data_IF_280554707473
#
_entry.id   IF_280554707473
#
_cell.length_a   1.000
_cell.length_b   1.000
_cell.length_c   1.000
_cell.angle_alpha   90.00
_cell.angle_beta   90.00
_cell.angle_gamma   90.00
#
_symmetry.space_group_name_H-M   'P 1'
#
loop_
_entity.id
_entity.type
_entity.pdbx_description
1 polymer ?
#
# COMPACT_ATOMS: atom_id res chain seq x y z
N UNK A 1 -20.09 -0.48 12.18
CA UNK A 1 -18.60 -0.54 12.04
C UNK A 1 -17.99 -1.64 12.61
N UNK A 2 -18.56 -2.85 13.08
CA UNK A 2 -18.03 -3.81 13.79
C UNK A 2 -18.67 -4.71 12.60
N UNK A 3 -19.44 -4.66 12.20
CA UNK A 3 -20.23 -5.41 10.99
C UNK A 3 -19.67 -5.23 9.51
N UNK A 4 -18.91 -3.74 9.55
CA UNK A 4 -17.92 -4.27 8.23
C UNK A 4 -16.82 -3.87 8.24
N UNK A 5 -15.79 -4.36 9.63
CA UNK A 5 -14.93 -5.07 9.58
C UNK A 5 -15.10 -6.36 9.74
N UNK A 6 -16.37 -7.31 10.19
CA UNK A 6 -16.44 -9.21 10.02
C UNK A 6 -16.84 -9.38 8.51
N UNK A 7 -17.25 -8.40 7.79
CA UNK A 7 -17.57 -8.70 6.08
C UNK A 7 -16.81 -8.15 4.66
N UNK A 8 -16.32 -6.51 5.38
CA UNK A 8 -14.76 -6.61 4.66
C UNK A 8 -14.13 -6.96 4.37
N UNK A 9 -13.53 -7.09 5.38
CA UNK A 9 -12.30 -7.38 5.68
C UNK A 9 -11.39 -8.98 5.95
N UNK A 10 -12.02 -9.75 6.07
CA UNK A 10 -11.79 -11.26 5.45
C UNK A 10 -11.54 -11.60 3.90
N UNK A 11 -12.37 -10.50 3.10
CA UNK A 11 -12.50 -10.07 1.80
C UNK A 11 -10.67 -9.92 1.32
N UNK A 12 -10.40 -9.26 1.36
CA UNK A 12 -8.76 -8.71 1.44
C UNK A 12 -7.71 -9.77 1.64
N UNK A 13 -8.19 -11.14 2.47
CA UNK A 13 -7.86 -12.04 2.74
C UNK A 13 -7.56 -13.17 1.09
N UNK A 14 -8.64 -13.29 0.60
CA UNK A 14 -8.77 -13.46 -0.77
C UNK A 14 -7.64 -13.21 -1.71
N UNK A 15 -7.14 -11.73 -1.45
CA UNK A 15 -6.26 -11.06 -2.30
C UNK A 15 -4.88 -11.62 -2.43
N UNK A 16 -4.62 -12.83 -1.07
CA UNK A 16 -3.00 -12.86 -0.95
C UNK A 16 -3.14 -12.58 0.36
N UNK A 17 -3.30 -11.27 0.67
CA UNK A 17 -2.89 -11.04 2.31
C UNK A 17 -3.36 -11.42 3.88
N UNK A 18 -2.90 -12.29 3.50
CA UNK A 18 -3.34 -13.80 4.59
C UNK A 18 -3.84 -13.17 5.48
N UNK A 19 -3.10 -12.30 6.44
CA UNK A 19 -2.98 -11.85 7.74
C UNK A 19 -4.60 -11.08 7.99
N UNK A 20 -4.58 -10.82 7.31
CA UNK A 20 -6.28 -10.19 7.00
C UNK A 20 -7.54 -11.10 7.42
N UNK A 21 -7.53 -12.26 7.42
CA UNK A 21 -8.18 -13.06 8.16
C UNK A 21 -8.12 -13.52 9.73
N UNK A 22 -6.97 -13.31 10.32
CA UNK A 22 -6.45 -13.60 11.55
C UNK A 22 -6.94 -12.09 12.56
N UNK A 23 -7.49 -11.27 11.89
CA UNK A 23 -7.90 -9.86 12.34
C UNK A 23 -9.30 -10.32 13.32
N UNK A 24 -10.15 -11.00 12.55
CA UNK A 24 -11.13 -11.74 13.63
C UNK A 24 -11.05 -13.21 14.27
N UNK A 25 -12.10 -13.38 14.87
CA UNK A 25 -11.89 -14.27 15.71
C UNK A 25 -12.15 -15.54 15.12
N UNK A 26 -12.87 -15.61 13.77
CA UNK A 26 -13.48 -16.78 12.78
C UNK A 26 -11.96 -17.91 12.78
N UNK A 27 -11.22 -17.17 12.16
CA UNK A 27 -10.24 -18.61 12.00
C UNK A 27 -9.87 -18.96 13.30
N UNK A 28 -9.42 -18.68 14.68
CA UNK A 28 -9.36 -19.69 15.63
C UNK A 28 -9.91 -20.41 16.20
N UNK A 29 -11.34 -20.05 16.10
CA UNK A 29 -12.36 -20.77 16.15
C UNK A 29 -12.49 -22.17 15.03
N UNK A 30 -12.37 -21.80 13.92
CA UNK A 30 -12.37 -22.82 12.67
C UNK A 30 -11.03 -23.51 13.24
N UNK A 31 -10.05 -22.93 13.41
CA UNK A 31 -8.78 -23.90 12.86
C UNK A 31 -7.90 -24.59 14.64
N UNK A 32 -8.45 -24.19 15.46
CA UNK A 32 -8.97 -24.23 16.91
C UNK A 32 -9.28 -24.71 17.72
N UNK A 33 -10.49 -23.94 17.88
CA UNK A 33 -11.30 -24.09 18.82
C UNK A 33 -12.56 -25.63 18.15
N UNK A 34 -13.11 -25.67 17.15
CA UNK A 34 -13.83 -26.40 16.44
C UNK A 34 -13.25 -27.78 16.14
N UNK A 35 -12.02 -27.91 15.93
CA UNK A 35 -11.03 -29.73 15.82
C UNK A 35 -10.76 -29.88 17.48
N UNK A 36 -10.55 -28.88 18.28
CA UNK A 36 -10.51 -29.53 19.86
C UNK A 36 -12.14 -30.28 20.19
N UNK A 37 -13.13 -29.00 19.59
CA UNK A 37 -14.78 -29.99 20.24
C UNK A 37 -14.97 -31.54 19.28
N UNK A 38 -14.40 -31.46 18.51
CA UNK A 38 -14.61 -32.31 17.10
C UNK A 38 -14.49 -33.77 17.76
N UNK A 39 -12.92 -33.95 18.59
CA UNK A 39 -12.63 -35.26 18.94
C UNK A 39 -14.06 -35.28 19.91
N UNK A 40 -14.16 -34.34 20.32
CA UNK A 40 -15.46 -35.13 21.76
C UNK A 40 -17.03 -35.27 21.20
N UNK A 41 -17.27 -35.11 19.75
CA UNK A 41 -18.89 -35.53 19.39
C UNK A 41 -18.42 -36.30 17.97
N UNK A 42 -18.84 -37.63 18.50
CA UNK A 42 -18.58 -38.57 16.46
C UNK A 42 -19.79 -38.51 16.16
N UNK A 43 -19.49 -38.01 14.68
CA UNK A 43 -20.83 -38.12 13.92
C UNK A 43 -20.77 -36.56 13.30
N UNK A 44 -20.45 -36.49 11.97
CA UNK A 44 -21.99 -35.73 10.98
C UNK A 44 -21.01 -33.82 11.00
N UNK A 45 -19.50 -34.04 10.90
CA UNK A 45 -19.27 -32.88 10.29
C UNK A 45 -17.50 -32.93 9.10
N UNK A 46 -17.83 -33.63 8.27
CA UNK A 46 -16.39 -33.97 7.64
C UNK A 46 -16.16 -32.62 6.61
N UNK A 47 -16.51 -31.26 6.82
CA UNK A 47 -16.28 -30.17 6.01
C UNK A 47 -15.33 -28.80 6.73
N UNK A 48 -14.97 -29.21 8.10
CA UNK A 48 -13.78 -28.57 8.36
C UNK A 48 -12.66 -29.06 8.80
N UNK A 49 -11.98 -29.12 7.78
CA UNK A 49 -10.67 -29.36 8.13
C UNK A 49 -9.94 -28.57 7.96
N UNK A 50 -8.94 -28.50 9.81
CA UNK A 50 -8.52 -27.37 10.17
C UNK A 50 -7.19 -27.08 9.21
N UNK A 51 -6.67 -25.84 8.77
CA UNK A 51 -6.05 -25.45 7.65
C UNK A 51 -4.40 -25.89 8.41
N UNK A 52 -4.26 -26.13 9.48
CA UNK A 52 -2.73 -26.43 9.86
C UNK A 52 -2.03 -25.03 9.83
N UNK A 53 -1.34 -25.10 10.61
CA UNK A 53 0.21 -23.43 11.11
C UNK A 53 -0.09 -23.04 10.34
N UNK A 54 -0.15 -21.35 10.45
CA UNK A 54 0.12 -20.17 9.62
C UNK A 54 1.42 -19.92 8.97
N UNK A 55 1.95 -19.97 7.84
CA UNK A 55 3.30 -19.77 7.05
C UNK A 55 3.30 -18.26 7.21
N UNK A 56 4.46 -18.09 7.85
CA UNK A 56 5.11 -16.64 8.03
C UNK A 56 6.00 -16.35 8.21
N UNK A 57 6.77 -15.64 7.09
CA UNK A 57 8.16 -16.18 6.14
C UNK A 57 8.94 -17.31 6.70
N UNK A 58 9.55 -18.07 7.31
CA UNK A 58 10.14 -19.02 6.72
C UNK A 58 9.77 -20.58 8.43
N UNK A 59 8.35 -19.38 9.13
CA UNK A 59 8.16 -19.92 10.37
C UNK A 59 6.70 -20.51 10.28
N UNK A 60 6.43 -21.78 10.92
CA UNK A 60 5.08 -22.13 11.34
C UNK A 60 4.55 -21.70 12.32
N UNK A 61 3.98 -20.69 12.29
CA UNK A 61 3.49 -20.19 13.29
C UNK A 61 1.87 -20.82 13.69
N UNK A 62 1.38 -20.87 15.24
CA UNK A 62 0.09 -21.23 15.71
C UNK A 62 -1.10 -20.09 15.11
N UNK A 63 -2.02 -20.12 14.55
CA UNK A 63 -3.26 -19.51 14.18
C UNK A 63 -3.24 -18.85 15.50
N UNK A 64 -3.69 -19.34 16.84
CA UNK A 64 -4.47 -18.72 18.30
C UNK A 64 -3.04 -17.82 18.32
N UNK A 65 -1.27 -18.02 18.40
CA UNK A 65 -0.40 -16.95 18.53
C UNK A 65 -0.58 -15.98 17.53
N UNK A 66 -0.54 -16.23 16.44
CA UNK A 66 -0.81 -14.97 15.35
C UNK A 66 -2.02 -14.24 15.56
N UNK A 67 -2.88 -14.65 15.83
CA UNK A 67 -4.21 -14.23 16.27
C UNK A 67 -4.12 -13.04 16.66
N UNK A 68 -3.85 -13.96 18.24
CA UNK A 68 -3.33 -12.86 19.82
C UNK A 68 -2.20 -11.30 19.30
N UNK A 69 -1.25 -11.83 18.70
CA UNK A 69 -0.04 -10.67 18.00
C UNK A 69 -0.67 -9.68 17.34
N UNK A 70 -1.42 -10.06 16.51
CA UNK A 70 -2.52 -9.07 15.59
C UNK A 70 -3.35 -8.61 16.60
N UNK A 71 -4.53 -9.03 17.20
CA UNK A 71 -5.29 -8.02 17.73
C UNK A 71 -4.53 -7.70 19.20
N UNK A 72 -3.31 -8.07 20.06
CA UNK A 72 -2.49 -7.39 20.87
C UNK A 72 -2.01 -5.77 20.20
N UNK A 73 -1.22 -6.24 18.82
CA UNK A 73 -0.63 -4.97 18.36
C UNK A 73 -1.73 -4.09 17.85
N UNK A 74 -3.04 -4.17 17.47
CA UNK A 74 -3.84 -3.14 17.26
C UNK A 74 -4.67 -2.88 18.50
N UNK A 75 -4.64 -3.49 19.42
CA UNK A 75 -5.30 -3.12 21.28
C UNK A 75 -4.11 -2.17 21.64
N UNK A 76 -2.94 -2.28 21.76
CA UNK A 76 -1.58 -0.89 21.82
C UNK A 76 -1.98 -0.11 20.91
N UNK A 77 -2.06 0.00 19.55
CA UNK A 77 -2.29 0.68 19.06
C UNK A 77 -3.42 1.82 19.41
N UNK A 78 -4.26 1.43 19.10
CA UNK A 78 -5.67 1.89 20.06
C UNK A 78 -5.66 2.72 21.05
N UNK A 79 -4.88 1.79 22.25
CA UNK A 79 -4.32 2.54 23.54
C UNK A 79 -3.60 4.10 23.44
N UNK A 80 -2.50 3.45 22.52
CA UNK A 80 -1.87 4.88 22.33
C UNK A 80 -2.33 5.89 21.71
N UNK A 81 -3.52 6.00 20.72
CA UNK A 81 -4.59 6.58 20.21
C UNK A 81 -5.15 7.12 21.32
N UNK A 82 -6.15 6.78 22.52
CA UNK A 82 -6.64 7.07 23.76
C UNK A 82 -5.74 7.61 24.49
N UNK A 83 -4.81 7.08 24.88
CA UNK A 83 -3.48 8.22 25.50
C UNK A 83 -3.29 9.43 25.10
N UNK A 84 -3.31 9.59 23.31
CA UNK A 84 -2.65 10.62 23.00
C UNK A 84 -3.96 11.82 22.91
N UNK A 85 -4.90 11.38 22.62
CA UNK A 85 -6.39 12.12 22.43
C UNK A 85 -6.84 12.31 24.10
N UNK A 86 -6.35 12.00 25.28
CA UNK A 86 -6.49 12.29 26.39
C UNK A 86 -5.98 13.49 27.19
N UNK A 87 -4.59 13.58 26.54
CA UNK A 87 -3.38 14.18 26.42
C UNK A 87 -3.89 16.31 25.90
N UNK A 88 -4.40 15.72 24.89
CA UNK A 88 -4.37 16.75 24.02
C UNK A 88 -5.12 16.19 22.84
N UNK A 89 -6.54 16.82 22.71
CA UNK A 89 -7.68 16.50 21.88
C UNK A 89 -7.44 16.96 20.17
N UNK A 90 -6.63 17.97 20.40
CA UNK A 90 -6.28 18.56 19.18
C UNK A 90 -5.03 17.97 18.19
N UNK A 91 -4.20 16.82 19.11
CA UNK A 91 -3.46 16.26 18.24
C UNK A 91 -3.69 15.16 17.07
N UNK A 92 -2.92 15.35 16.24
CA UNK A 92 -2.89 14.22 15.07
C UNK A 92 -3.60 12.80 16.00
N UNK A 93 -4.31 11.65 14.89
CA UNK A 93 -4.73 10.71 15.34
C UNK A 93 -3.23 9.66 15.90
N UNK A 94 -2.63 9.81 15.11
CA UNK A 94 -1.42 9.16 14.96
C UNK A 94 -0.06 10.06 15.19
N UNK A 95 0.47 10.14 16.00
CA UNK A 95 1.99 11.23 15.54
C UNK A 95 3.15 10.48 14.51
N UNK A 96 3.74 11.19 13.68
CA UNK A 96 4.88 10.85 12.63
C UNK A 96 5.44 9.28 12.83
N UNK A 97 6.11 9.16 14.08
CA UNK A 97 6.92 8.22 14.18
C UNK A 97 6.17 7.03 14.67
N UNK A 98 4.82 7.22 15.48
CA UNK A 98 3.92 5.94 15.50
C UNK A 98 3.52 5.29 14.36
N UNK A 99 3.02 6.77 13.67
CA UNK A 99 2.75 6.14 11.85
C UNK A 99 3.87 5.59 10.83
N UNK A 100 4.88 6.31 11.08
CA UNK A 100 5.89 5.23 10.37
C UNK A 100 6.05 3.54 10.99
N UNK A 101 5.96 3.38 12.19
CA UNK A 101 6.02 2.00 13.47
C UNK A 101 5.02 0.98 12.34
N UNK A 102 4.02 1.63 12.35
CA UNK A 102 2.55 1.29 12.10
C UNK A 102 2.88 0.26 10.66
N UNK A 103 3.25 1.63 9.67
CA UNK A 103 3.81 1.25 8.23
C UNK A 103 4.31 0.22 8.33
N UNK A 104 5.64 0.42 8.78
CA UNK A 104 6.88 -1.07 8.83
C UNK A 104 6.29 -2.14 9.39
N UNK A 105 5.28 -2.14 10.26
CA UNK A 105 4.38 -3.32 10.80
C UNK A 105 3.56 -3.64 9.73
N UNK A 106 2.82 -2.94 9.31
CA UNK A 106 2.25 -3.36 8.26
C UNK A 106 2.80 -4.17 6.62
N UNK A 107 4.10 -3.09 6.36
CA UNK A 107 4.75 -3.56 5.53
C UNK A 107 5.68 -5.37 5.65
N UNK A 108 6.01 -5.05 7.02
CA UNK A 108 6.31 -6.67 7.28
C UNK A 108 5.12 -7.98 7.61
N UNK A 109 3.78 -7.56 7.85
CA UNK A 109 3.26 -8.74 8.21
C UNK A 109 2.58 -8.88 6.26
N UNK A 110 2.50 -8.04 5.91
CA UNK A 110 2.39 -8.19 4.04
C UNK A 110 3.36 -9.03 3.53
N UNK A 111 4.58 -8.20 3.54
CA UNK A 111 5.69 -9.48 3.25
C UNK A 111 5.79 -10.56 3.62
N UNK A 112 6.07 -11.02 5.24
CA UNK A 112 6.16 -11.93 5.73
C UNK A 112 4.66 -13.05 5.42
N UNK A 113 3.79 -12.96 4.71
CA UNK A 113 2.81 -13.65 4.29
C UNK A 113 2.93 -14.13 3.26
N UNK A 114 3.43 -13.04 2.21
CA UNK A 114 3.47 -13.68 0.70
C UNK A 114 4.84 -14.49 0.60
N UNK A 115 5.93 -14.25 1.49
CA UNK A 115 6.64 -14.97 1.83
C UNK A 115 7.18 -16.70 1.65
N UNK A 116 6.03 -17.53 2.30
CA UNK A 116 5.95 -18.62 2.20
C UNK A 116 5.78 -19.43 0.41
N UNK A 117 5.31 -18.06 -0.51
CA UNK A 117 4.80 -18.21 -1.92
C UNK A 117 6.15 -17.82 -2.50
N UNK A 118 7.11 -17.02 -1.88
CA UNK A 118 8.35 -16.56 -2.61
C UNK A 118 9.41 -18.14 -2.26
N UNK A 119 9.43 -18.30 -1.66
CA UNK A 119 10.29 -19.28 -1.12
C UNK A 119 9.94 -20.86 -1.90
N UNK A 120 9.14 -21.21 -2.32
CA UNK A 120 8.04 -22.11 -2.60
C UNK A 120 7.85 -23.32 -1.10
N UNK A 121 7.87 -22.74 -0.51
CA UNK A 121 7.82 -23.26 0.57
C UNK A 121 6.46 -24.00 0.75
N UNK A 122 5.23 -23.29 0.37
CA UNK A 122 3.84 -23.70 0.31
C UNK A 122 2.98 -23.92 -0.99
N UNK A 123 1.65 -24.06 -1.11
CA UNK A 123 1.09 -24.23 -2.56
C UNK A 123 0.83 -22.72 -2.37
N UNK A 124 0.39 -21.78 -3.63
CA UNK A 124 -0.48 -20.43 -3.68
C UNK A 124 -1.58 -21.14 -3.91
N UNK A 125 -1.78 -20.67 -2.35
CA UNK A 125 -3.69 -20.99 -2.15
C UNK A 125 -4.43 -19.65 -2.78
N UNK A 126 -4.29 -18.69 -3.67
CA UNK A 126 -5.41 -17.82 -4.11
C UNK A 126 -6.24 -18.53 -4.78
N UNK A 127 -7.65 -18.14 -3.65
CA UNK A 127 -8.89 -18.17 -3.71
C UNK A 127 -9.50 -17.91 -4.84
N UNK A 128 -9.04 -16.86 -5.66
CA UNK A 128 -9.71 -16.20 -6.87
C UNK A 128 -8.70 -16.91 -8.12
N UNK A 129 -7.66 -17.31 -7.77
CA UNK A 129 -7.24 -17.60 -8.82
C UNK A 129 -6.52 -19.71 -8.94
N UNK A 130 -7.21 -20.24 -7.87
CA UNK A 130 -7.02 -21.70 -7.84
C UNK A 130 -5.82 -22.05 -7.16
N UNK A 131 -5.19 -23.19 -6.51
CA UNK A 131 -4.32 -23.31 -5.74
C UNK A 131 -3.26 -23.78 -6.82
N UNK A 132 -1.83 -23.42 -7.02
CA UNK A 132 -0.87 -23.34 -7.81
C UNK A 132 0.45 -23.72 -6.87
N UNK A 133 0.98 -24.61 -7.19
CA UNK A 133 2.33 -25.19 -6.49
C UNK A 133 3.78 -24.18 -7.19
N UNK A 134 4.57 -24.43 -6.53
CA UNK A 134 6.13 -23.01 -7.25
C UNK A 134 6.64 -23.29 -8.81
N UNK A 135 6.41 -24.48 -8.80
CA UNK A 135 7.25 -25.02 -10.64
C UNK A 135 5.65 -24.33 -11.56
N UNK A 136 4.73 -23.94 -11.49
CA UNK A 136 3.81 -23.57 -12.01
C UNK A 136 2.91 -22.20 -12.27
N UNK A 137 3.73 -21.40 -11.57
CA UNK A 137 2.38 -19.84 -11.59
C UNK A 137 3.19 -19.56 -12.82
N UNK A 138 1.68 -19.26 -13.23
CA UNK A 138 2.06 -18.90 -14.77
C UNK A 138 2.34 -17.51 -14.35
N UNK A 139 2.99 -16.59 -15.85
CA UNK A 139 3.60 -15.33 -15.43
C UNK A 139 3.26 -14.31 -15.30
N UNK A 140 2.06 -14.39 -15.57
CA UNK A 140 0.66 -13.33 -15.38
C UNK A 140 0.72 -13.50 -13.90
N UNK A 141 0.19 -14.57 -13.05
CA UNK A 141 -0.15 -14.65 -11.67
C UNK A 141 1.28 -14.02 -10.83
N UNK A 142 2.76 -14.42 -11.17
CA UNK A 142 3.84 -14.04 -10.78
C UNK A 142 3.73 -12.60 -10.88
N UNK A 143 3.31 -12.14 -11.76
CA UNK A 143 3.41 -10.49 -12.32
C UNK A 143 2.28 -9.92 -10.80
N UNK A 144 1.42 -10.54 -10.59
CA UNK A 144 0.07 -9.87 -9.85
C UNK A 144 0.73 -9.88 -8.80
N UNK A 145 1.57 -10.64 -7.67
CA UNK A 145 2.43 -10.49 -6.92
C UNK A 145 2.82 -9.27 -6.32
N UNK A 146 3.70 -8.43 -7.12
CA UNK A 146 4.24 -6.81 -6.95
C UNK A 146 3.16 -6.43 -6.74
N UNK A 147 2.44 -6.68 -7.91
CA UNK A 147 0.85 -5.16 -8.38
C UNK A 147 0.33 -5.36 -6.51
N UNK A 148 0.01 -6.22 -6.21
CA UNK A 148 -0.71 -6.58 -5.10
C UNK A 148 -0.22 -6.17 -3.66
N UNK A 149 1.30 -6.17 -3.34
CA UNK A 149 1.77 -5.84 -2.40
C UNK A 149 1.98 -3.99 -2.45
N UNK A 150 2.38 -3.75 -3.69
CA UNK A 150 2.18 -2.40 -4.27
C UNK A 150 0.83 -1.84 -4.00
N UNK A 151 -0.40 -1.82 -4.43
CA UNK A 151 -1.62 -1.58 -4.14
C UNK A 151 -1.59 -1.79 -2.62
N UNK A 152 -1.28 -2.86 -1.91
CA UNK A 152 -1.80 -2.68 -0.54
C UNK A 152 -0.62 -1.49 0.00
N UNK A 153 0.55 -1.14 0.22
CA UNK A 153 1.21 -0.23 0.37
C UNK A 153 0.99 1.16 0.39
N UNK A 154 0.43 1.42 -1.25
CA UNK A 154 -0.24 2.50 -1.22
C UNK A 154 -0.86 2.86 -0.42
N UNK A 155 -2.29 2.04 -0.14
CA UNK A 155 -2.97 2.20 0.28
C UNK A 155 -3.01 2.82 1.62
N UNK A 156 -1.95 1.70 1.92
CA UNK A 156 -1.70 2.01 3.61
C UNK A 156 -0.97 3.62 3.80
N UNK A 157 0.20 3.71 2.98
CA UNK A 157 0.44 4.96 2.66
C UNK A 157 0.02 5.87 2.52
N UNK A 158 -1.28 6.00 2.16
CA UNK A 158 -2.22 7.35 1.95
C UNK A 158 -2.84 7.49 3.15
N UNK A 159 -3.51 6.54 3.64
CA UNK A 159 -4.28 6.34 5.24
C UNK A 159 -3.29 7.08 5.72
N UNK A 160 -2.55 6.96 5.92
CA UNK A 160 -1.15 7.30 7.32
C UNK A 160 -0.74 8.75 6.91
N UNK A 161 -0.42 8.79 5.83
CA UNK A 161 -0.27 10.36 5.18
C UNK A 161 -1.31 11.45 5.40
N UNK A 162 -2.41 11.01 5.30
CA UNK A 162 -4.06 11.84 5.63
C UNK A 162 -4.13 11.93 6.89
N UNK A 163 -3.44 11.06 7.98
CA UNK A 163 -3.59 10.98 9.39
C UNK A 163 -2.60 11.96 10.02
N UNK A 164 -1.63 12.29 9.17
CA UNK A 164 -0.35 12.93 9.68
C UNK A 164 0.11 13.88 9.27
N UNK A 165 -0.64 14.20 7.86
CA UNK A 165 -0.12 15.86 7.14
C UNK A 165 -1.17 16.83 7.92
N UNK A 166 -0.25 17.95 8.33
CA UNK A 166 -1.19 19.18 8.99
C UNK A 166 -1.61 19.76 8.58
N UNK A 167 -3.05 20.62 8.59
CA UNK A 167 -3.19 21.46 7.68
C UNK A 167 -2.69 22.91 7.88
N UNK A 168 -2.34 24.10 7.21
CA UNK A 168 -2.08 25.35 7.00
C UNK A 168 -2.11 25.87 8.36
N UNK A 169 -3.39 26.00 9.14
CA UNK A 169 -3.73 26.59 10.44
C UNK A 169 -3.09 25.78 11.30
N UNK A 170 -2.53 24.41 11.43
CA UNK A 170 -1.89 23.61 12.62
C UNK A 170 -0.54 23.95 12.53
N UNK A 171 0.07 24.03 10.61
CA UNK A 171 1.57 24.52 10.96
C UNK A 171 1.63 26.05 11.12
N UNK A 172 0.60 26.81 11.20
CA UNK A 172 1.22 28.44 12.07
C UNK A 172 0.97 28.56 13.34
N UNK A 173 -0.07 27.40 13.72
CA UNK A 173 -0.52 27.34 15.49
C UNK A 173 1.53 26.86 16.33
N UNK A 174 1.64 26.04 15.36
CA UNK A 174 2.69 25.30 15.53
C UNK A 174 4.59 26.73 15.31
N UNK A 175 4.75 27.15 14.37
CA UNK A 175 5.10 27.95 14.38
C UNK A 175 5.04 29.40 15.72
N UNK A 176 3.78 29.58 15.87
CA UNK A 176 3.63 30.70 16.52
C UNK A 176 3.86 30.11 18.27
N UNK A 177 3.51 28.91 18.33
CA UNK A 177 4.08 28.17 19.76
C UNK A 177 5.62 28.27 20.02
N UNK A 178 6.24 27.44 18.99
CA UNK A 178 7.77 27.65 18.37
C UNK A 178 8.30 29.33 19.37
N UNK A 179 7.86 30.20 18.76
CA UNK A 179 8.08 31.42 18.79
C UNK A 179 7.89 32.22 20.29
N UNK A 180 7.07 31.48 21.21
CA UNK A 180 6.84 31.85 22.28
C UNK A 180 7.25 31.15 23.15
N UNK A 181 8.11 30.15 23.07
CA UNK A 181 9.23 29.40 23.85
C UNK A 181 10.33 29.79 23.26
N UNK A 182 10.91 31.06 22.52
CA UNK A 182 11.61 31.49 22.30
C UNK A 182 12.97 30.30 21.49
N UNK A 183 12.55 29.41 20.43
CA UNK A 183 12.80 28.18 19.88
C UNK A 183 13.20 29.03 18.67
N UNK A 184 13.88 28.57 17.49
CA UNK A 184 14.12 29.63 15.87
C UNK A 184 13.53 27.64 14.84
N UNK A 185 13.14 27.41 15.24
CA UNK A 185 13.20 25.70 14.80
C UNK A 185 12.19 24.89 15.16
N UNK A 186 10.86 24.45 14.57
CA UNK A 186 10.14 24.04 14.62
C UNK A 186 10.75 22.17 14.86
N UNK A 187 10.18 21.48 15.43
CA UNK A 187 10.65 19.98 15.30
C UNK A 187 9.93 18.92 14.74
N UNK A 188 10.76 18.61 13.72
CA UNK A 188 10.40 17.77 12.72
C UNK A 188 9.23 16.48 13.13
N UNK A 189 9.01 16.08 13.89
CA UNK A 189 8.52 15.00 15.14
C UNK A 189 7.12 15.50 15.20
N UNK A 190 6.87 16.82 15.69
CA UNK A 190 5.64 17.36 16.37
C UNK A 190 4.35 16.93 15.13
N UNK A 191 3.37 17.30 15.62
CA UNK A 191 2.34 16.80 14.72
C UNK A 191 1.97 18.24 13.37
N UNK A 192 2.62 19.38 14.44
CA UNK A 192 2.62 20.57 13.76
C UNK A 192 3.16 21.08 12.75
N UNK A 193 4.03 20.05 12.13
CA UNK A 193 5.24 20.15 11.79
C UNK A 193 5.02 19.67 10.02
N UNK A 194 5.37 20.41 9.13
CA UNK A 194 5.39 19.71 7.54
C UNK A 194 5.77 17.82 7.67
N UNK A 195 5.20 17.25 7.09
CA UNK A 195 5.22 15.78 6.89
C UNK A 195 6.14 15.16 5.26
N UNK A 196 6.57 15.58 5.37
CA UNK A 196 7.74 15.67 3.75
C UNK A 196 8.64 14.62 3.93
N UNK A 197 9.54 14.58 5.27
CA UNK A 197 10.48 13.43 5.50
C UNK A 197 9.76 12.27 6.01
N UNK A 198 8.39 12.05 6.28
CA UNK A 198 7.79 11.30 6.50
C UNK A 198 7.29 10.47 5.67
N UNK A 199 6.75 11.14 4.33
CA UNK A 199 6.41 10.54 2.91
C UNK A 199 7.31 9.89 2.47
N UNK A 200 8.56 10.83 2.26
CA UNK A 200 9.60 10.16 2.21
C UNK A 200 10.33 8.70 2.96
N UNK A 201 10.68 8.68 4.03
CA UNK A 201 10.72 7.73 5.03
C UNK A 201 9.43 6.26 5.02
N UNK A 202 8.23 6.44 4.56
CA UNK A 202 7.36 5.21 3.92
C UNK A 202 7.62 5.18 2.07
N UNK A 203 7.69 6.31 1.44
CA UNK A 203 8.42 5.83 0.04
C UNK A 203 9.63 4.40 -0.15
N UNK A 204 10.63 4.87 1.22
CA UNK A 204 11.82 4.15 1.37
C UNK A 204 11.11 2.83 1.68
N UNK A 205 10.00 2.73 2.61
CA UNK A 205 9.99 1.32 2.86
C UNK A 205 9.34 0.61 2.14
N UNK A 206 8.29 1.43 1.67
CA UNK A 206 7.46 0.48 0.30
C UNK A 206 8.70 0.00 -0.61
N UNK A 207 9.41 0.99 -0.87
CA UNK A 207 10.41 0.28 -2.21
C UNK A 207 11.36 -1.05 -1.82
N UNK A 208 11.72 -0.93 -0.23
CA UNK A 208 12.38 -1.84 0.74
C UNK A 208 11.49 -2.90 0.34
N UNK A 209 10.55 -3.61 0.78
CA UNK A 209 9.61 -4.36 0.88
C UNK A 209 9.33 -4.83 -0.25
N UNK A 210 8.81 -4.19 -1.09
CA UNK A 210 8.70 -4.57 -2.66
C UNK A 210 10.20 -4.59 -3.17
N UNK A 211 11.14 -4.24 -3.23
CA UNK A 211 12.34 -4.55 -3.82
C UNK A 211 12.75 -6.50 -3.12
N UNK A 212 12.09 -6.41 -1.90
CA UNK A 212 12.76 -7.31 -1.19
C UNK A 212 11.94 -9.09 -1.68
N UNK A 213 10.62 -8.51 -2.20
CA UNK A 213 9.95 -9.59 -2.77
C UNK A 213 10.03 -9.70 -4.30
N UNK A 214 10.11 -8.55 -4.85
CA UNK A 214 10.71 -8.61 -6.46
C UNK A 214 12.45 -9.81 -6.72
N UNK A 215 13.34 -9.36 -5.37
CA UNK A 215 14.64 -9.88 -5.32
C UNK A 215 13.98 -11.62 -5.26
N UNK A 216 13.34 -11.84 -4.41
CA UNK A 216 12.89 -13.38 -3.84
C UNK A 216 12.12 -14.06 -5.15
N UNK A 217 11.13 -12.80 -5.91
CA UNK A 217 10.51 -13.95 -7.11
C UNK A 217 11.46 -14.05 -8.03
N UNK A 218 13.34 -13.60 -8.19
CA UNK A 218 13.74 -13.66 -9.02
C UNK A 218 15.19 -15.16 -8.61
N UNK A 219 14.85 -15.22 -7.90
CA UNK A 219 16.12 -16.11 -6.74
C UNK A 219 15.52 -17.42 -7.23
N UNK A 220 14.13 -17.11 -6.88
CA UNK A 220 13.39 -18.60 -6.71
C UNK A 220 12.99 -19.01 -7.80
N UNK A 221 13.14 -18.20 -9.46
CA UNK A 221 13.31 -18.74 -10.54
C UNK A 221 11.55 -18.45 -10.48
N UNK A 222 10.56 -18.16 -10.24
CA UNK A 222 9.02 -17.85 -10.14
C UNK A 222 9.18 -16.39 -11.27
N UNK A 223 9.48 -15.57 -11.15
CA UNK A 223 9.79 -14.52 -12.35
C UNK A 223 11.21 -15.16 -13.29
N UNK A 224 11.29 -14.90 -14.43
CA UNK A 224 12.39 -15.19 -15.46
C UNK A 224 13.01 -13.80 -15.23
N UNK A 225 13.69 -13.30 -14.48
CA UNK A 225 13.83 -11.61 -14.79
C UNK A 225 15.40 -11.67 -15.33
N UNK A 226 15.88 -12.44 -16.19
CA UNK A 226 17.19 -12.72 -16.43
C UNK A 226 16.71 -12.20 -18.28
N UNK A 227 15.40 -11.92 -18.69
CA UNK A 227 14.45 -11.30 -19.55
C UNK A 227 14.42 -10.10 -19.27
N UNK A 228 14.43 -9.64 -18.06
CA UNK A 228 13.78 -8.35 -17.75
C UNK A 228 14.98 -7.09 -18.14
N UNK A 229 14.74 -6.13 -18.43
CA UNK A 229 15.39 -5.03 -18.92
C UNK A 229 15.45 -4.02 -17.03
N UNK A 230 16.49 -3.25 -16.92
CA UNK A 230 16.53 -2.61 -15.99
C UNK A 230 15.33 -1.40 -16.22
N UNK A 231 14.73 -0.76 -16.71
CA UNK A 231 13.65 -0.10 -16.98
C UNK A 231 12.51 -0.88 -16.28
N UNK A 232 12.24 -2.48 -16.75
CA UNK A 232 11.09 -2.63 -15.78
C UNK A 232 11.07 -3.39 -14.92
N UNK A 233 12.79 -3.66 -13.97
CA UNK A 233 12.85 -3.71 -12.78
C UNK A 233 12.56 -2.55 -12.03
N UNK A 234 12.79 -1.12 -12.21
CA UNK A 234 12.75 0.27 -11.86
C UNK A 234 11.49 0.43 -12.06
N UNK A 235 10.49 0.16 -12.85
CA UNK A 235 9.20 0.13 -13.13
C UNK A 235 8.13 0.32 -11.97
N UNK A 236 8.20 -0.74 -11.35
CA UNK A 236 7.00 -1.03 -10.20
C UNK A 236 7.41 0.02 -9.10
N UNK A 237 8.60 -0.09 -8.30
CA UNK A 237 9.22 0.50 -7.44
C UNK A 237 9.40 2.13 -7.22
N UNK A 238 9.76 2.59 -8.80
CA UNK A 238 9.20 3.78 -9.16
C UNK A 238 8.10 4.64 -9.26
N UNK A 239 7.02 3.70 -9.24
CA UNK A 239 5.56 4.12 -9.83
C UNK A 239 4.85 4.29 -8.79
N UNK A 240 5.64 3.52 -7.26
CA UNK A 240 4.74 3.51 -6.24
C UNK A 240 5.72 4.76 -5.52
N UNK A 241 7.13 4.81 -5.97
CA UNK A 241 7.60 6.23 -4.92
C UNK A 241 6.43 7.31 -5.87
N UNK A 242 6.67 7.67 -6.62
CA UNK A 242 6.37 8.98 -7.14
C UNK A 242 4.75 8.85 -6.87
N UNK A 243 3.30 7.83 -7.48
CA UNK A 243 2.68 7.66 -6.52
C UNK A 243 2.40 8.53 -5.32
N UNK A 244 3.21 7.76 -3.94
CA UNK A 244 3.05 8.04 -2.28
C UNK A 244 3.29 9.71 -2.75
N UNK A 245 4.67 10.06 -3.86
CA UNK A 245 5.24 11.24 -2.91
C UNK A 245 4.06 12.30 -3.51
N UNK A 246 3.78 12.14 -4.51
CA UNK A 246 2.57 12.96 -5.52
C UNK A 246 1.40 13.36 -4.42
N UNK A 247 1.08 11.97 -4.17
CA UNK A 247 -0.18 11.91 -2.85
C UNK A 247 -0.23 12.66 -1.57
N UNK A 248 0.90 12.92 -1.42
CA UNK A 248 1.77 13.42 -0.32
C UNK A 248 2.05 15.51 -0.45
N UNK A 249 2.12 15.27 -1.52
CA UNK A 249 2.90 17.19 -2.00
C UNK A 249 1.15 17.37 -2.23
N UNK A 250 0.38 16.49 -2.88
CA UNK A 250 -1.38 17.32 -2.79
C UNK A 250 -1.56 17.56 -1.85
N UNK A 251 -1.99 16.43 -1.00
CA UNK A 251 -2.67 16.48 0.40
C UNK A 251 -1.93 17.78 1.30
N UNK A 252 -0.70 18.10 1.25
CA UNK A 252 0.04 19.11 1.84
C UNK A 252 -0.32 20.56 1.55
N UNK A 253 -0.69 20.69 0.00
CA UNK A 253 -1.28 22.00 -0.57
C UNK A 253 -3.06 22.13 -0.25
N UNK A 254 -3.41 20.78 -0.32
CA UNK A 254 -4.85 21.44 -0.38
C UNK A 254 -5.39 21.00 0.96
N UNK A 255 -6.46 21.67 1.47
CA UNK A 255 -7.26 21.50 2.48
C UNK A 255 -8.23 20.36 2.31
N UNK A 256 -8.58 19.25 3.73
CA UNK A 256 -9.40 18.21 3.39
C UNK A 256 -9.76 18.14 2.99
N UNK A 257 -10.77 18.60 3.12
CA UNK A 257 -12.57 18.53 2.35
C UNK A 257 -12.02 18.65 0.87
N UNK A 258 -11.29 19.00 -0.34
CA UNK A 258 -11.15 19.06 -1.42
C UNK A 258 -9.92 17.75 -1.77
N UNK A 259 -9.41 17.24 -1.07
CA UNK A 259 -8.93 16.40 -1.34
C UNK A 259 -9.40 14.69 -2.15
N UNK A 260 -10.49 14.56 -1.48
CA UNK A 260 -11.11 13.42 -1.99
C UNK A 260 -11.76 14.41 -3.01
N UNK A 261 -12.59 15.09 -4.17
CA UNK A 261 -12.93 15.60 -5.05
C UNK A 261 -12.02 15.74 -6.13
N UNK A 262 -10.06 15.98 -5.06
CA UNK A 262 -8.87 15.88 -6.08
C UNK A 262 -8.56 14.47 -6.77
N UNK A 263 -8.90 13.43 -5.55
CA UNK A 263 -8.27 11.73 -6.17
C UNK A 263 -9.38 11.62 -6.97
N UNK A 264 -10.53 12.16 -6.89
CA UNK A 264 -11.69 11.45 -8.15
C UNK A 264 -11.42 12.08 -9.30
N UNK A 265 -10.95 13.37 -9.31
CA UNK A 265 -10.89 14.09 -11.07
C UNK A 265 -9.55 13.99 -11.43
N UNK A 266 -8.06 13.96 -10.41
CA UNK A 266 -6.92 13.93 -10.82
C UNK A 266 -6.72 12.15 -11.13
N UNK A 267 -7.24 11.28 -10.26
CA UNK A 267 -6.74 10.16 -10.03
C UNK A 267 -7.37 9.04 -10.42
N UNK A 268 -8.71 9.27 -10.25
CA UNK A 268 -10.21 8.46 -10.64
C UNK A 268 -10.25 8.55 -12.18
N UNK A 269 -10.89 9.83 -12.78
CA UNK A 269 -11.17 10.07 -13.85
C UNK A 269 -10.42 9.83 -14.99
N UNK A 270 -9.05 10.06 -15.09
CA UNK A 270 -8.23 9.61 -16.33
C UNK A 270 -8.53 8.06 -16.39
N UNK A 271 -8.91 7.61 -15.17
CA UNK A 271 -8.28 5.79 -15.86
C UNK A 271 -9.75 5.34 -15.85
N UNK A 272 -11.36 5.90 -15.72
CA UNK A 272 -12.64 5.59 -16.35
C UNK A 272 -12.84 6.61 -17.63
N UNK A 273 -11.67 7.17 -17.92
CA UNK A 273 -11.69 8.14 -19.53
C UNK A 273 -11.29 7.06 -20.15
N UNK A 274 -9.92 6.34 -19.60
CA UNK A 274 -9.31 5.32 -20.86
C UNK A 274 -10.34 4.17 -21.06
N UNK A 275 -10.92 3.42 -20.19
CA UNK A 275 -11.67 2.60 -20.05
C UNK A 275 -13.18 2.89 -20.79
N UNK A 276 -13.80 4.23 -20.96
CA UNK A 276 -14.66 4.29 -21.88
C UNK A 276 -14.50 4.89 -22.95
N UNK A 277 -12.92 5.25 -23.36
CA UNK A 277 -12.14 5.33 -24.73
C UNK A 277 -11.63 4.02 -25.69
N UNK A 278 -11.34 3.48 -24.79
CA UNK A 278 -11.75 1.78 -25.15
C UNK A 278 -12.49 1.02 -25.58
N UNK A 279 -13.32 1.27 -24.65
CA UNK A 279 -14.75 0.10 -25.05
C UNK A 279 -15.69 0.83 -25.77
N UNK A 280 -15.95 1.97 -25.53
CA UNK A 280 -17.01 2.75 -26.72
C UNK A 280 -16.12 3.24 -27.79
N UNK A 281 -14.80 3.58 -27.89
CA UNK A 281 -14.43 4.13 -29.63
C UNK A 281 -13.56 3.16 -29.91
N UNK A 282 -13.02 1.94 -29.19
CA UNK A 282 -11.86 0.70 -29.80
C UNK A 282 -10.62 2.02 -29.98
N UNK A 283 -10.09 2.54 -29.31
CA UNK A 283 -9.30 3.46 -29.68
C UNK A 283 -8.28 3.41 -28.18
N UNK A 284 -7.72 2.31 -28.12
CA UNK A 284 -7.25 1.47 -27.67
C UNK A 284 -5.59 2.48 -27.14
N UNK A 285 -4.62 2.73 -28.25
CA UNK A 285 -3.94 3.70 -27.59
C UNK A 285 -3.64 4.67 -27.49
N UNK A 286 -4.95 5.00 -27.55
CA UNK A 286 -5.18 6.69 -26.48
C UNK A 286 -6.03 6.76 -25.52
N UNK A 287 -6.72 5.38 -25.60
CA UNK A 287 -7.30 5.16 -23.57
C UNK A 287 -5.90 4.78 -23.19
N UNK A 288 -4.80 4.06 -23.39
CA UNK A 288 -3.90 3.81 -22.60
C UNK A 288 -3.04 5.19 -22.33
N UNK A 289 -2.47 5.84 -22.78
CA UNK A 289 -2.08 7.64 -22.40
C UNK A 289 -3.20 8.17 -21.84
N UNK A 290 -4.45 8.58 -22.26
CA UNK A 290 -5.37 8.93 -21.65
C UNK A 290 -5.38 8.56 -19.40
N UNK A 291 -5.27 7.35 -20.05
CA UNK A 291 -5.30 6.53 -18.14
C UNK A 291 -3.83 6.93 -17.84
N UNK A 292 -2.66 6.93 -18.39
CA UNK A 292 -1.60 7.21 -18.01
C UNK A 292 -0.92 8.53 -17.06
N UNK A 293 -2.45 9.59 -17.20
CA UNK A 293 -2.05 10.58 -16.60
C UNK A 293 -3.01 10.57 -15.30
N UNK A 294 -3.29 9.19 -14.61
CA UNK A 294 -3.95 8.76 -13.14
C UNK A 294 -2.44 8.29 -12.60
N UNK A 295 -2.19 8.85 -11.77
CA UNK A 295 -1.16 7.89 -10.65
C UNK A 295 -1.16 6.68 -10.91
N UNK A 296 -1.85 6.11 -10.24
CA UNK A 296 -2.71 4.76 -10.02
C UNK A 296 -2.44 4.20 -11.44
N UNK A 297 -2.63 4.32 -12.13
CA UNK A 297 -2.27 3.39 -13.42
C UNK A 297 -0.80 3.13 -13.62
N UNK A 298 -0.28 3.75 -13.04
CA UNK A 298 1.12 3.61 -13.31
C UNK A 298 1.88 2.22 -12.49
N UNK A 299 0.94 1.87 -11.35
CA UNK A 299 1.59 0.65 -11.18
C UNK A 299 0.80 -0.48 -11.78
N UNK A 300 -0.65 -0.19 -12.40
CA UNK A 300 -0.53 -1.36 -13.53
C UNK A 300 0.00 -1.27 -14.30
N UNK A 301 0.45 -0.55 -15.18
CA UNK A 301 1.56 -0.20 -16.51
C UNK A 301 2.83 -1.44 -16.24
N UNK A 302 2.90 -0.33 -14.67
CA UNK A 302 4.88 -0.97 -14.20
C UNK A 302 4.31 -2.71 -13.96
N UNK A 303 3.15 -3.21 -13.66
CA UNK A 303 3.42 -4.69 -13.33
C UNK A 303 2.98 -5.29 -14.77
N UNK A 304 2.53 -4.72 -15.69
CA UNK A 304 2.01 -5.35 -17.22
C UNK A 304 3.60 -5.77 -17.59
N UNK A 305 4.30 -5.13 -17.75
CA UNK A 305 5.78 -4.86 -18.27
C UNK A 305 6.52 -5.80 -17.47
N UNK A 306 6.27 -6.20 -16.49
CA UNK A 306 7.25 -7.70 -15.90
C UNK A 306 6.55 -9.21 -16.29
N UNK A 307 5.33 -9.14 -16.68
CA UNK A 307 5.01 -10.15 -17.78
C UNK A 307 5.86 -10.85 -19.10
N UNK A 308 6.11 -11.94 -19.14
CA UNK A 308 7.46 -11.92 -20.44
C UNK A 308 6.43 -12.13 -21.57
N UNK A 309 6.89 -11.68 -22.46
CA UNK A 309 6.38 -11.34 -24.19
C UNK A 309 5.52 -13.01 -24.73
N UNK A 310 4.42 -12.33 -25.09
CA UNK A 310 3.96 -13.52 -25.30
C UNK A 310 3.28 -13.22 -26.71
N UNK A 311 3.47 -13.27 -27.98
CA UNK A 311 3.30 -12.98 -29.52
C UNK A 311 1.84 -13.16 -29.71
N UNK A 312 1.78 -14.41 -29.11
CA UNK A 312 -0.23 -15.18 -29.02
C UNK A 312 -0.86 -14.51 -28.45
N UNK A 313 -0.56 -14.09 -27.40
CA UNK A 313 -2.12 -13.16 -26.20
C UNK A 313 -1.37 -12.12 -26.47
N UNK A 314 -0.60 -10.98 -26.88
CA UNK A 314 -0.56 -9.80 -26.63
C UNK A 314 0.58 -9.29 -27.84
N UNK A 315 -0.10 -8.47 -28.82
CA UNK A 315 0.57 -7.54 -29.57
C UNK A 315 1.97 -6.74 -29.00
N UNK A 316 3.00 -7.02 -29.42
CA UNK A 316 4.04 -6.31 -29.34
C UNK A 316 3.85 -4.54 -29.25
N UNK A 317 3.29 -4.32 -29.89
CA UNK A 317 2.59 -2.42 -30.12
C UNK A 317 1.83 -2.60 -28.79
N UNK A 318 1.19 -3.34 -27.95
CA UNK A 318 0.74 -2.55 -26.76
C UNK A 318 1.35 -2.96 -25.54
N UNK A 319 2.53 -3.37 -25.96
CA UNK A 319 3.93 -3.87 -24.33
C UNK A 319 4.64 -2.41 -24.84
N UNK A 320 5.15 -2.15 -25.91
CA UNK A 320 5.19 -0.84 -26.80
C UNK A 320 5.00 0.92 -26.13
N UNK A 321 3.42 0.67 -26.30
CA UNK A 321 3.11 1.47 -25.86
C UNK A 321 2.66 1.65 -24.65
N UNK A 322 2.33 0.71 -23.84
CA UNK A 322 1.76 0.80 -22.15
C UNK A 322 2.90 1.22 -21.42
N UNK A 323 4.44 1.30 -22.23
CA UNK A 323 6.10 0.97 -21.64
C UNK A 323 6.33 2.73 -22.17
N UNK A 324 5.75 3.38 -23.21
CA UNK A 324 6.28 4.73 -23.87
C UNK A 324 4.92 5.40 -22.27
N UNK A 325 3.79 5.08 -22.46
CA UNK A 325 2.70 5.83 -21.60
C UNK A 325 2.76 6.16 -19.89
N UNK A 326 3.73 4.82 -19.70
CA UNK A 326 4.13 4.73 -17.97
C UNK A 326 5.14 5.82 -18.02
N UNK A 327 6.33 5.89 -19.04
CA UNK A 327 7.35 6.54 -18.17
C UNK A 327 7.03 8.26 -18.74
N UNK A 328 6.26 8.41 -20.22
CA UNK A 328 4.93 9.66 -19.85
C UNK A 328 4.77 10.02 -18.56
N UNK A 329 3.81 9.44 -17.95
CA UNK A 329 2.50 9.48 -17.12
C UNK A 329 3.58 9.56 -15.75
N UNK A 330 4.71 8.87 -15.12
CA UNK A 330 5.74 9.16 -14.02
C UNK A 330 6.85 10.57 -14.59
N UNK A 331 7.17 10.53 -16.11
CA UNK A 331 7.75 12.10 -15.78
C UNK A 331 6.68 13.23 -15.85
N UNK A 332 5.47 13.43 -15.89
CA UNK A 332 4.60 14.09 -15.81
C UNK A 332 4.44 14.19 -14.15
N UNK A 333 4.23 13.54 -13.63
CA UNK A 333 3.68 13.25 -12.42
C UNK A 333 5.21 13.50 -11.19
N UNK A 334 6.01 13.53 -11.71
CA UNK A 334 7.70 13.55 -10.91
C UNK A 334 7.59 15.40 -11.38
N UNK A 335 7.77 15.78 -12.13
CA UNK A 335 7.63 17.18 -12.63
C UNK A 335 5.87 17.98 -11.61
N UNK A 336 5.40 17.53 -11.54
CA UNK A 336 3.94 17.85 -11.03
C UNK A 336 4.48 17.95 -9.13
N UNK A 337 4.93 16.89 -8.67
CA UNK A 337 5.28 16.72 -8.00
C UNK A 337 6.52 17.55 -7.11
N UNK A 338 7.60 18.21 -7.80
CA UNK A 338 8.35 19.02 -7.98
C UNK A 338 7.86 20.24 -7.72
N UNK A 339 6.69 20.62 -8.74
CA UNK A 339 5.90 22.21 -8.75
C UNK A 339 5.42 22.39 -7.70
N UNK A 340 4.63 20.91 -7.29
CA UNK A 340 3.48 21.22 -5.85
C UNK A 340 4.55 21.18 -4.78
N UNK A 341 5.31 20.39 -4.36
CA UNK A 341 6.33 21.11 -3.27
C UNK A 341 6.99 22.48 -3.45
N UNK A 342 7.27 22.84 -4.38
CA UNK A 342 8.57 24.25 -4.36
C UNK A 342 6.46 25.37 -3.90
N UNK A 343 6.02 25.22 -4.55
CA UNK A 343 4.64 25.72 -3.75
C UNK A 343 4.48 25.63 -2.78
N UNK A 344 4.44 24.39 -1.49
CA UNK A 344 4.38 23.98 -0.56
C UNK A 344 5.59 25.12 0.24
N UNK A 345 6.82 24.69 -0.05
CA UNK A 345 7.81 25.39 0.72
C UNK A 345 7.59 27.15 0.48
N UNK A 346 7.29 27.40 -0.94
CA UNK A 346 6.97 29.32 -0.60
C UNK A 346 6.41 29.43 0.58
N UNK A 347 4.66 28.81 0.35
CA UNK A 347 3.54 28.81 1.23
C UNK A 347 4.21 28.90 2.65
N UNK A 348 4.84 27.55 3.20
CA UNK A 348 5.68 27.41 4.55
C UNK A 348 6.73 28.66 5.08
N UNK A 349 6.97 29.35 4.12
CA UNK A 349 7.72 30.28 4.35
C UNK A 349 6.87 31.76 4.64
N UNK A 350 5.78 31.56 3.87
CA UNK A 350 4.74 32.92 4.29
C UNK A 350 4.69 32.44 6.07
N UNK A 351 4.05 31.11 5.97
CA UNK A 351 3.11 30.96 7.50
C UNK A 351 3.92 31.08 8.57
N UNK A 352 5.63 30.67 8.36
CA UNK A 352 6.71 30.95 9.00
C UNK A 352 6.37 32.42 9.63
N UNK A 353 6.71 33.77 8.43
CA UNK A 353 6.79 35.34 8.49
C UNK A 353 5.38 35.59 9.24
N UNK A 354 4.26 35.09 8.58
CA UNK A 354 3.27 35.53 9.79
C UNK A 354 2.88 35.22 11.12
N UNK A 355 3.76 33.88 11.43
CA UNK A 355 3.92 34.00 12.79
C UNK A 355 4.60 34.54 13.38
N UNK A 356 5.58 34.73 13.26
CA UNK A 356 6.57 35.98 13.75
C UNK A 356 5.74 37.30 14.09
N UNK A 357 5.41 37.87 13.34
CA UNK A 357 4.17 38.99 13.37
C UNK A 357 2.97 38.79 13.89
#
# INVERSE_FOLDING_TARGET
MVLLLYLVLPQFSHLGLYFFQYLTVRPVLMDTIIPLIHESIPGQVSQFQPRGPVPFFDYQVSPLVFSLALQGLLSLMFLTICIRKWKDAECHILSKLQSLTVFILLATLALGTIWPVLTGNTELTLPILGTMSGARIPPEVAAALPLLLSCFLLLSAMMLISIVTPTHGEILKGWRRTYRKNSWMLSPLRDEAPAGWFALAIALVAVFALGTEMRELHINGILAFELLDWTQWIGIPLALVVTILVFHATISLIEPGRTITYLMLVWGLPCLMGIFISAAMSWHEAAIYVAALSPVSHLAYAATRIIPFDPESHTLAFWDTAGRALWIGLSLHALAWFGISFAFIRKHIALKREARN
#
